data_IF_376019272398
#
_entry.id   IF_376019272398
#
_cell.length_a   1.000
_cell.length_b   1.000
_cell.length_c   1.000
_cell.angle_alpha   90.00
_cell.angle_beta   90.00
_cell.angle_gamma   90.00
#
_symmetry.space_group_name_H-M   'P 1'
#
loop_
_entity.id
_entity.type
_entity.pdbx_description
1 polymer ?
#
# COMPACT_ATOMS: atom_id res chain seq x y z
N UNK A 1 12.74 6.52 -15.14
CA UNK A 1 11.54 5.70 -15.07
C UNK A 1 10.50 5.84 -15.42
N UNK A 2 9.96 5.62 -16.07
CA UNK A 2 8.31 5.81 -16.28
C UNK A 2 7.67 4.33 -15.36
N UNK A 3 6.55 5.07 -14.32
CA UNK A 3 5.72 3.64 -13.72
C UNK A 3 5.20 2.84 -14.33
N UNK A 4 5.74 1.73 -14.06
CA UNK A 4 4.62 1.19 -14.86
C UNK A 4 3.28 0.13 -14.05
N UNK A 5 1.84 0.49 -14.31
CA UNK A 5 0.95 -0.10 -13.52
C UNK A 5 0.59 -1.80 -14.04
N UNK A 6 0.54 -2.50 -12.36
CA UNK A 6 -0.10 -3.80 -12.52
C UNK A 6 -1.75 -3.43 -12.45
N UNK A 7 -2.52 -3.68 -13.67
CA UNK A 7 -3.95 -4.15 -13.30
C UNK A 7 -4.49 -5.42 -13.19
N UNK A 8 -5.12 -5.87 -11.65
CA UNK A 8 -5.61 -7.10 -11.23
C UNK A 8 -6.84 -7.32 -11.92
N UNK A 9 -7.60 -6.62 -12.99
CA UNK A 9 -8.76 -7.45 -13.41
C UNK A 9 -8.22 -7.22 -14.93
N UNK A 10 -8.21 -8.61 -14.92
CA UNK A 10 -8.44 -9.62 -16.51
C UNK A 10 -9.91 -8.76 -17.43
N UNK A 11 -10.10 -8.11 -18.09
CA UNK A 11 -11.66 -8.12 -18.81
C UNK A 11 -12.44 -7.91 -18.49
N UNK A 12 -13.04 -7.21 -18.37
CA UNK A 12 -14.79 -6.53 -18.43
C UNK A 12 -15.00 -5.41 -19.22
N UNK A 13 -14.69 -5.10 -20.47
CA UNK A 13 -15.75 -4.10 -21.24
C UNK A 13 -15.47 -4.59 -22.46
N UNK A 14 -16.41 -5.47 -23.51
CA UNK A 14 -16.00 -5.29 -24.62
C UNK A 14 -17.58 -4.16 -25.30
N UNK A 15 -17.03 -3.14 -25.54
CA UNK A 15 -18.34 -2.05 -26.39
C UNK A 15 -17.36 -1.75 -27.41
N UNK A 16 -17.35 -1.94 -29.00
CA UNK A 16 -16.74 -1.29 -29.94
C UNK A 16 -16.97 0.35 -30.15
N UNK A 17 -16.12 1.02 -30.64
CA UNK A 17 -16.31 2.22 -31.25
C UNK A 17 -14.99 3.33 -31.33
N UNK A 18 -14.52 3.19 -32.51
CA UNK A 18 -13.60 4.05 -32.59
C UNK A 18 -14.10 5.32 -34.07
N UNK A 19 -13.96 6.45 -33.53
CA UNK A 19 -13.79 8.02 -34.24
C UNK A 19 -13.38 9.03 -33.31
N UNK A 20 -12.97 10.15 -33.78
CA UNK A 20 -11.29 10.64 -33.89
C UNK A 20 -11.22 11.64 -32.60
N UNK A 21 -9.96 11.82 -33.13
CA UNK A 21 -9.53 12.67 -31.71
C UNK A 21 -9.94 14.15 -32.12
N UNK A 22 -10.56 14.73 -31.03
CA UNK A 22 -10.86 15.87 -30.54
C UNK A 22 -10.59 16.24 -29.23
N UNK A 23 -10.03 17.51 -29.14
CA UNK A 23 -9.91 17.84 -27.74
C UNK A 23 -11.01 17.86 -26.43
N UNK A 24 -11.16 16.97 -26.24
CA UNK A 24 -12.06 17.09 -24.71
C UNK A 24 -11.40 17.52 -23.68
N UNK A 25 -10.96 18.52 -23.14
CA UNK A 25 -10.16 18.66 -21.91
C UNK A 25 -10.83 17.90 -20.39
N UNK A 26 -10.42 16.75 -20.23
CA UNK A 26 -11.12 16.36 -18.94
C UNK A 26 -10.89 16.87 -17.70
N UNK A 27 -10.96 18.07 -17.42
CA UNK A 27 -10.54 19.01 -16.24
C UNK A 27 -11.78 18.51 -15.84
N UNK A 28 -12.31 17.46 -14.89
CA UNK A 28 -13.00 16.69 -14.27
C UNK A 28 -11.99 17.30 -12.71
N UNK A 29 -11.83 18.03 -11.74
CA UNK A 29 -11.18 18.07 -10.44
C UNK A 29 -11.69 16.71 -10.27
N UNK A 30 -10.69 15.47 -10.12
CA UNK A 30 -10.76 14.20 -9.17
C UNK A 30 -10.69 14.26 -7.88
N UNK A 31 -11.35 14.39 -6.63
CA UNK A 31 -11.23 14.27 -5.38
C UNK A 31 -10.13 13.43 -5.08
N UNK A 32 -8.73 12.88 -4.46
CA UNK A 32 -8.16 11.89 -4.42
C UNK A 32 -7.50 12.28 -2.79
N UNK A 33 -8.32 11.04 -2.34
CA UNK A 33 -7.41 10.71 -0.50
C UNK A 33 -5.96 10.04 -0.68
N UNK A 34 -5.14 10.50 -0.16
CA UNK A 34 -3.81 9.69 -0.49
C UNK A 34 -3.71 9.35 1.32
N UNK A 35 -3.41 8.50 1.51
CA UNK A 35 -3.01 7.61 2.62
C UNK A 35 -2.05 7.30 2.85
N UNK A 36 -1.43 7.79 3.72
CA UNK A 36 0.23 7.45 4.59
C UNK A 36 0.59 7.72 5.56
N UNK A 37 1.24 6.65 6.15
CA UNK A 37 1.53 6.20 7.72
C UNK A 37 3.30 6.89 7.96
N UNK A 38 3.60 7.86 8.41
CA UNK A 38 4.68 8.61 8.42
C UNK A 38 5.73 7.73 9.60
N UNK A 39 7.11 7.51 8.95
CA UNK A 39 7.89 6.50 9.98
C UNK A 39 8.34 8.03 11.01
N UNK A 40 9.07 7.63 12.27
CA UNK A 40 9.82 8.31 12.95
C UNK A 40 10.51 9.52 12.14
N UNK A 41 11.50 9.32 11.36
CA UNK A 41 12.27 9.56 10.71
C UNK A 41 12.10 9.69 8.98
N UNK A 42 11.68 10.60 8.31
CA UNK A 42 11.38 11.33 7.15
C UNK A 42 12.36 10.47 6.10
N UNK A 43 12.16 9.19 5.48
CA UNK A 43 12.91 8.65 4.62
C UNK A 43 11.81 9.29 3.00
N UNK A 44 12.46 8.40 1.72
CA UNK A 44 12.28 8.56 0.64
C UNK A 44 10.72 8.60 0.70
N UNK A 45 10.30 7.42 0.88
CA UNK A 45 8.47 7.64 0.47
C UNK A 45 7.62 8.83 0.75
N UNK A 46 8.36 9.29 1.79
CA UNK A 46 7.79 10.44 2.74
C UNK A 46 8.05 11.77 1.60
N UNK A 47 8.78 11.71 0.77
CA UNK A 47 8.79 12.54 0.05
C UNK A 47 8.40 12.33 -1.47
N UNK A 48 8.33 10.90 -1.64
CA UNK A 48 7.02 10.82 -2.99
C UNK A 48 5.93 11.18 -2.38
N UNK A 49 5.30 11.07 -1.47
CA UNK A 49 4.46 11.54 -0.64
C UNK A 49 3.96 12.61 -1.04
N UNK A 50 4.71 13.58 -0.65
CA UNK A 50 4.39 14.85 -0.67
C UNK A 50 4.42 15.32 -2.23
N UNK A 51 5.65 14.86 -2.99
CA UNK A 51 5.73 15.12 -4.13
C UNK A 51 4.69 15.06 -4.88
N UNK A 52 4.10 13.78 -4.89
CA UNK A 52 2.68 13.15 -5.86
C UNK A 52 1.68 13.92 -5.28
N UNK A 53 1.34 14.38 -4.41
CA UNK A 53 0.14 15.02 -3.20
C UNK A 53 0.19 16.76 -4.17
N UNK A 54 1.37 17.03 -4.59
CA UNK A 54 1.81 18.44 -4.98
C UNK A 54 1.59 18.50 -6.22
N UNK A 55 2.19 17.22 -7.16
CA UNK A 55 1.65 17.49 -8.94
C UNK A 55 0.23 17.24 -9.14
N UNK A 56 -0.79 16.81 -8.26
CA UNK A 56 -1.96 16.37 -8.41
C UNK A 56 -2.91 17.71 -8.57
N UNK A 57 -2.19 18.12 -7.39
CA UNK A 57 -2.52 19.85 -6.63
C UNK A 57 -2.53 20.66 -7.96
N UNK A 58 -1.19 20.77 -8.24
CA UNK A 58 -0.98 21.41 -9.46
C UNK A 58 -1.61 21.12 -10.65
N UNK A 59 -1.85 19.77 -11.03
CA UNK A 59 -2.87 19.78 -12.10
C UNK A 59 -4.60 19.94 -11.59
N UNK A 60 -4.89 20.75 -10.64
CA UNK A 60 -6.19 20.94 -10.18
C UNK A 60 -6.79 20.06 -9.99
N UNK A 61 -6.61 18.81 -9.18
CA UNK A 61 -7.42 18.13 -8.62
C UNK A 61 -7.68 18.54 -6.75
N UNK A 62 -8.14 17.94 -6.37
CA UNK A 62 -8.81 18.09 -5.03
C UNK A 62 -7.96 16.97 -4.31
N UNK A 63 -6.97 17.26 -3.74
CA UNK A 63 -5.79 16.66 -3.08
C UNK A 63 -6.80 16.52 -0.94
N UNK A 64 -6.67 15.12 -0.64
CA UNK A 64 -6.94 15.04 0.89
C UNK A 64 -5.88 14.18 1.17
N UNK A 65 -5.50 14.46 2.70
CA UNK A 65 -4.52 13.62 3.28
C UNK A 65 -5.10 12.96 4.41
N UNK A 66 -4.63 11.29 4.57
CA UNK A 66 -5.38 11.21 5.42
C UNK A 66 -3.90 10.28 6.08
N UNK A 67 -3.53 10.63 7.55
CA UNK A 67 -2.07 10.28 7.54
C UNK A 67 -1.82 9.87 9.65
N UNK A 68 -1.31 8.90 9.44
CA UNK A 68 -1.08 8.40 11.00
C UNK A 68 0.64 8.67 10.76
N UNK A 69 0.96 8.69 12.22
CA UNK A 69 1.90 8.63 12.56
C UNK A 69 2.93 7.72 13.61
N UNK A 70 3.95 7.24 13.27
CA UNK A 70 4.77 6.40 13.86
C UNK A 70 5.39 6.47 15.47
N UNK A 71 4.89 8.02 15.54
CA UNK A 71 5.26 8.59 16.69
C UNK A 71 4.64 8.33 17.88
N UNK A 72 3.24 8.07 17.66
CA UNK A 72 2.30 7.48 18.90
C UNK A 72 3.00 5.86 18.91
N UNK A 73 3.40 5.25 17.74
CA UNK A 73 3.49 3.40 18.48
C UNK A 73 4.47 3.08 18.81
N UNK A 74 5.46 4.82 19.01
CA UNK A 74 6.55 4.31 20.69
C UNK A 74 6.05 4.16 21.53
N UNK A 75 4.90 4.69 22.24
CA UNK A 75 4.64 4.44 23.72
C UNK A 75 3.50 3.10 23.60
N UNK A 76 3.54 2.52 22.64
CA UNK A 76 2.49 1.78 22.12
C UNK A 76 2.90 0.24 23.53
N UNK A 77 2.23 -0.31 24.23
CA UNK A 77 2.53 -2.30 24.27
C UNK A 77 3.11 -2.75 22.36
N UNK A 78 3.91 -3.50 23.01
CA UNK A 78 5.11 -3.90 21.49
C UNK A 78 3.70 -5.04 21.24
N UNK A 79 2.59 -5.83 22.04
CA UNK A 79 1.65 -6.55 21.60
C UNK A 79 0.37 -5.87 20.78
N UNK A 80 0.05 -4.88 21.20
CA UNK A 80 -0.69 -4.02 20.97
C UNK A 80 -0.28 -3.23 19.39
N UNK A 81 0.47 -3.24 19.34
CA UNK A 81 1.37 -2.74 18.27
C UNK A 81 1.36 -3.40 17.25
N UNK A 82 1.52 -4.96 17.94
CA UNK A 82 1.64 -6.18 16.72
C UNK A 82 0.40 -6.60 16.32
N UNK A 83 -0.77 -6.69 16.97
CA UNK A 83 -2.02 -6.71 16.53
C UNK A 83 -2.37 -5.41 15.51
N UNK A 84 -2.26 -4.03 16.07
CA UNK A 84 -2.56 -2.83 15.55
C UNK A 84 -1.85 -3.14 14.00
N UNK A 85 -0.92 -4.18 13.67
CA UNK A 85 -0.27 -4.00 12.43
C UNK A 85 -0.58 -5.13 11.53
N UNK A 86 -1.31 -5.64 12.52
CA UNK A 86 -2.31 -6.97 12.06
C UNK A 86 -3.77 -6.24 10.90
N UNK A 87 -4.43 -5.70 12.09
CA UNK A 87 -5.74 -5.21 11.91
C UNK A 87 -5.89 -4.44 12.68
N UNK A 88 -5.88 -2.79 12.72
CA UNK A 88 -6.45 -1.74 13.29
C UNK A 88 -7.80 -1.00 12.98
N UNK A 89 -8.67 -2.01 13.69
CA UNK A 89 -9.99 -1.48 13.57
C UNK A 89 -10.06 -0.14 13.45
N UNK A 90 -9.81 0.47 14.52
CA UNK A 90 -9.67 1.73 15.03
C UNK A 90 -9.26 2.76 13.68
N UNK A 91 -8.52 2.28 13.12
CA UNK A 91 -8.13 3.23 11.63
C UNK A 91 -9.14 3.22 10.93
N UNK A 92 -9.08 1.67 10.76
CA UNK A 92 -9.89 1.26 9.71
C UNK A 92 -11.15 2.44 10.10
N UNK A 93 -12.06 2.33 11.16
CA UNK A 93 -13.49 3.18 11.14
C UNK A 93 -12.86 4.64 10.97
N UNK A 94 -12.04 5.43 11.29
CA UNK A 94 -11.36 7.25 10.79
C UNK A 94 -11.49 6.83 9.63
N UNK A 95 -10.84 6.18 8.74
CA UNK A 95 -10.79 6.16 7.52
C UNK A 95 -12.47 6.15 6.96
N UNK A 96 -12.47 5.20 7.26
CA UNK A 96 -14.48 5.05 6.43
C UNK A 96 -15.15 6.29 6.69
N UNK A 97 -14.94 6.85 8.21
CA UNK A 97 -15.46 8.45 8.32
C UNK A 97 -15.16 9.17 7.62
N UNK A 98 -14.21 9.29 7.39
CA UNK A 98 -13.41 10.14 6.36
C UNK A 98 -14.03 10.05 4.68
N UNK A 99 -13.96 8.62 4.59
CA UNK A 99 -14.25 8.73 2.89
C UNK A 99 -15.43 8.44 3.14
N UNK A 100 -16.51 8.85 3.94
CA UNK A 100 -18.33 8.56 4.25
C UNK A 100 -17.97 10.25 3.79
N UNK A 101 -17.00 11.09 4.46
CA UNK A 101 -17.35 12.53 4.76
C UNK A 101 -16.65 13.24 3.56
N UNK A 102 -15.77 13.06 2.69
CA UNK A 102 -15.31 13.44 1.35
C UNK A 102 -15.16 12.67 0.10
N UNK A 103 -16.24 11.51 -0.02
CA UNK A 103 -16.31 11.40 -0.82
C UNK A 103 -15.38 11.42 -2.00
N UNK A 104 -14.13 10.83 -1.62
CA UNK A 104 -13.22 10.38 -2.85
C UNK A 104 -13.38 9.86 -4.02
N UNK A 105 -13.14 9.99 -4.91
CA UNK A 105 -13.29 8.91 -6.26
C UNK A 105 -11.95 8.29 -5.79
N UNK A 106 -11.05 8.39 -5.55
CA UNK A 106 -9.95 7.38 -5.49
C UNK A 106 -9.30 7.65 -3.76
N UNK A 107 -8.84 6.42 -3.12
CA UNK A 107 -8.00 6.10 -2.35
C UNK A 107 -6.94 5.56 -2.46
N UNK A 108 -5.51 6.47 -2.20
CA UNK A 108 -4.63 5.70 -2.80
C UNK A 108 -3.39 5.73 -1.86
N UNK A 109 -2.99 4.53 -1.26
CA UNK A 109 -2.16 4.17 -0.78
C UNK A 109 -0.86 4.07 -0.72
N UNK A 110 0.24 4.94 0.11
CA UNK A 110 1.67 5.06 0.18
C UNK A 110 2.41 3.94 1.05
N UNK A 111 1.69 4.09 2.35
CA UNK A 111 2.62 3.29 3.36
C UNK A 111 1.25 3.21 4.50
N UNK A 112 0.71 1.49 4.45
CA UNK A 112 0.02 0.78 5.39
C UNK A 112 0.33 0.49 6.79
N UNK A 113 1.52 0.73 6.79
CA UNK A 113 2.29 0.04 7.78
C UNK A 113 2.89 1.35 9.20
N UNK A 114 2.83 0.62 10.49
CA UNK A 114 2.65 -0.18 11.15
C UNK A 114 0.71 0.50 11.43
N UNK A 115 0.47 1.09 11.88
CA UNK A 115 -0.58 2.00 12.33
C UNK A 115 -2.19 2.14 11.35
N UNK A 116 -1.80 2.25 10.19
CA UNK A 116 -2.80 2.01 8.89
C UNK A 116 -3.42 0.34 9.02
N UNK A 117 -2.48 -0.03 8.80
CA UNK A 117 -2.56 -1.94 8.13
C UNK A 117 -3.45 -1.98 6.98
N UNK A 118 -2.91 -3.04 5.89
CA UNK A 118 -3.43 -3.21 4.92
C UNK A 118 -5.44 -3.69 5.62
N UNK A 119 -5.72 -3.59 6.25
CA UNK A 119 -7.26 -3.71 6.45
C UNK A 119 -8.05 -2.45 5.72
N UNK A 120 -7.49 -1.19 5.94
CA UNK A 120 -7.56 -0.08 5.35
C UNK A 120 -8.43 0.42 4.45
N UNK A 121 -7.63 -1.57 3.44
CA UNK A 121 -8.30 -0.85 1.80
C UNK A 121 -9.89 -1.55 1.76
N UNK A 122 -9.89 -2.40 2.83
CA UNK A 122 -11.62 -2.56 2.69
C UNK A 122 -12.49 -1.06 3.17
N UNK A 123 -12.06 -0.08 3.94
CA UNK A 123 -12.62 1.06 4.25
C UNK A 123 -12.86 1.37 2.89
N UNK A 124 -12.32 1.89 1.61
CA UNK A 124 -12.56 2.28 0.66
C UNK A 124 -13.57 1.16 -0.33
N UNK A 125 -13.47 0.19 -0.76
CA UNK A 125 -14.07 -1.09 -0.83
C UNK A 125 -15.85 -0.80 -0.51
N UNK A 126 -15.68 -0.95 0.61
CA UNK A 126 -17.03 -0.72 1.03
C UNK A 126 -17.99 0.87 0.87
N UNK A 127 -17.12 1.54 0.13
CA UNK A 127 -17.74 2.64 -0.37
C UNK A 127 -17.55 2.90 -1.89
N UNK A 128 -17.66 1.60 -2.50
CA UNK A 128 -16.88 1.60 -4.12
C UNK A 128 -16.29 2.46 -5.04
N UNK A 129 -15.30 2.93 -3.89
CA UNK A 129 -14.32 4.23 -4.14
C UNK A 129 -13.04 3.22 -4.41
N UNK A 130 -12.54 3.71 -5.73
CA UNK A 130 -11.44 2.78 -6.19
C UNK A 130 -10.23 3.05 -5.33
N UNK A 131 -9.21 2.08 -5.39
CA UNK A 131 -8.07 1.81 -4.50
C UNK A 131 -7.03 1.54 -5.43
N UNK A 132 -6.00 2.57 -5.38
CA UNK A 132 -4.53 2.80 -5.46
C UNK A 132 -3.64 2.41 -4.97
N UNK A 133 -2.43 1.53 -4.79
CA UNK A 133 -1.24 1.33 -3.77
C UNK A 133 0.31 1.44 -4.88
N UNK A 134 0.75 2.55 -4.08
CA UNK A 134 2.31 2.52 -4.51
C UNK A 134 3.35 1.97 -4.32
N UNK A 135 4.13 0.77 -4.87
CA UNK A 135 4.63 0.05 -3.99
C UNK A 135 5.87 0.32 -3.22
N UNK A 136 6.32 1.16 -2.61
CA UNK A 136 7.60 1.77 -1.99
C UNK A 136 8.41 0.96 -1.60
N UNK A 137 8.81 -0.14 -1.12
CA UNK A 137 9.09 -1.38 -0.60
C UNK A 137 8.28 -2.61 -0.67
N UNK A 138 9.08 -3.74 0.05
CA UNK A 138 8.91 -5.08 -0.96
C UNK A 138 8.65 -5.95 0.43
N UNK A 139 7.62 -4.76 1.81
CA UNK A 139 7.05 -5.25 2.76
C UNK A 139 5.58 -6.22 2.45
N UNK A 140 5.08 -6.21 1.72
CA UNK A 140 3.59 -7.37 1.64
C UNK A 140 4.21 -8.43 1.27
N UNK A 141 5.83 -8.64 0.59
CA UNK A 141 6.34 -10.09 0.87
C UNK A 141 7.39 -10.33 1.55
N UNK A 142 8.23 -9.33 2.59
CA UNK A 142 9.08 -9.73 2.94
C UNK A 142 8.86 -8.99 4.43
N UNK A 143 9.09 -9.56 6.06
CA UNK A 143 9.36 -8.60 7.10
C UNK A 143 10.88 -7.41 7.17
N UNK A 144 11.52 -7.83 6.44
CA UNK A 144 12.63 -6.32 6.64
C UNK A 144 11.43 -5.42 5.34
N UNK A 145 11.05 -5.82 4.61
CA UNK A 145 10.99 -4.60 3.50
C UNK A 145 11.66 -4.52 2.35
N UNK A 146 12.94 -5.39 2.37
CA UNK A 146 14.03 -4.14 1.47
C UNK A 146 14.33 -5.63 0.55
N UNK A 147 14.05 -7.19 0.58
CA UNK A 147 14.78 -7.89 -0.08
C UNK A 147 15.91 -8.06 -0.25
N UNK A 148 16.72 -7.88 0.91
CA UNK A 148 18.30 -7.37 1.09
C UNK A 148 18.58 -7.68 2.66
N UNK A 149 19.76 -8.92 2.54
CA UNK A 149 19.86 -9.37 3.99
C UNK A 149 21.61 -9.72 3.78
N UNK A 150 22.62 -9.07 4.68
CA UNK A 150 23.98 -9.88 4.80
C UNK A 150 24.61 -8.64 4.17
N UNK A 151 24.19 -7.70 3.43
CA UNK A 151 25.10 -7.17 2.25
C UNK A 151 24.55 -7.92 1.01
N UNK A 152 23.92 -8.91 0.92
CA UNK A 152 23.86 -9.38 -0.74
C UNK A 152 21.63 -9.76 -0.75
N UNK A 153 21.78 -9.29 -2.00
CA UNK A 153 20.23 -9.91 -2.23
C UNK A 153 19.63 -11.19 -1.50
N UNK A 154 18.28 -10.97 -1.35
CA UNK A 154 17.36 -12.02 -0.47
C UNK A 154 16.34 -12.27 -0.69
N UNK A 155 15.83 -13.43 -1.41
CA UNK A 155 14.95 -13.91 -2.24
C UNK A 155 14.38 -14.79 -1.67
N UNK A 156 14.39 -15.48 0.21
CA UNK A 156 14.30 -16.24 0.53
C UNK A 156 12.59 -16.64 0.72
N UNK A 157 11.96 -15.48 1.17
CA UNK A 157 10.48 -15.36 1.41
C UNK A 157 10.23 -15.31 -0.12
N UNK A 158 10.71 -15.09 -1.00
CA UNK A 158 9.69 -15.29 -2.18
C UNK A 158 9.71 -16.83 -2.30
N UNK A 159 10.80 -17.45 -2.53
CA UNK A 159 11.38 -18.49 -2.98
C UNK A 159 10.57 -19.68 -2.15
N UNK A 160 10.26 -18.98 -0.58
CA UNK A 160 9.65 -20.17 -0.39
C UNK A 160 8.11 -19.88 0.28
N UNK A 161 7.65 -18.99 -1.14
CA UNK A 161 6.11 -18.58 -0.91
C UNK A 161 5.67 -17.27 0.32
N UNK A 162 6.37 -17.38 1.57
CA UNK A 162 6.04 -17.11 2.73
C UNK A 162 7.15 -16.19 3.46
N UNK A 163 6.20 -15.28 4.74
CA UNK A 163 7.08 -14.75 5.46
C UNK A 163 8.25 -14.78 6.63
N UNK A 164 8.00 -16.78 6.55
CA UNK A 164 8.39 -16.84 7.47
C UNK A 164 9.86 -17.35 7.81
N UNK A 165 10.71 -17.19 6.89
CA UNK A 165 12.39 -16.86 6.66
C UNK A 165 12.86 -15.78 7.64
N UNK A 166 11.94 -14.85 7.33
CA UNK A 166 12.04 -13.29 7.90
C UNK A 166 11.84 -13.58 9.15
N UNK A 167 11.18 -14.75 9.89
CA UNK A 167 10.98 -14.91 11.61
C UNK A 167 12.45 -15.50 12.15
N UNK A 168 12.83 -16.02 11.28
CA UNK A 168 14.22 -17.36 11.92
C UNK A 168 15.65 -16.40 11.63
N UNK A 169 15.36 -15.46 10.64
CA UNK A 169 16.41 -14.38 11.03
C UNK A 169 16.57 -13.24 11.66
N UNK A 170 15.15 -13.09 12.18
CA UNK A 170 14.79 -11.74 12.58
C UNK A 170 15.13 -10.24 12.34
N UNK A 171 14.35 -10.45 11.04
CA UNK A 171 14.84 -9.77 9.78
C UNK A 171 14.03 -8.45 10.49
N UNK A 172 13.37 -8.14 11.11
CA UNK A 172 12.49 -6.91 11.48
C UNK A 172 13.16 -6.56 12.92
N UNK A 173 13.92 -5.39 12.68
CA UNK A 173 14.05 -4.96 14.39
C UNK A 173 15.23 -6.11 15.01
N UNK A 174 16.12 -6.63 14.22
CA UNK A 174 16.49 -7.38 15.10
C UNK A 174 16.02 -8.75 16.45
N UNK A 175 14.58 -8.80 15.54
CA UNK A 175 13.45 -9.71 17.02
C UNK A 175 12.74 -10.49 16.24
N UNK A 176 12.78 -11.54 16.61
CA UNK A 176 12.03 -12.54 16.14
C UNK A 176 10.43 -12.75 16.49
N UNK A 177 10.15 -12.04 17.60
CA UNK A 177 8.52 -11.47 18.23
C UNK A 177 7.87 -10.27 16.93
N UNK A 178 9.08 -9.51 16.79
CA UNK A 178 8.65 -8.44 16.49
C UNK A 178 8.56 -8.79 14.74
N UNK A 179 9.22 -9.31 14.10
CA UNK A 179 9.33 -10.46 12.79
C UNK A 179 7.97 -11.12 12.44
N UNK A 180 7.83 -11.99 14.09
CA UNK A 180 6.66 -12.58 13.69
C UNK A 180 5.09 -11.61 13.73
N UNK A 181 5.15 -10.77 14.24
CA UNK A 181 4.24 -9.80 14.08
C UNK A 181 4.05 -9.22 12.46
N UNK A 182 5.21 -8.47 12.20
CA UNK A 182 4.69 -8.25 10.42
C UNK A 182 4.81 -9.72 9.71
N UNK A 183 5.23 -10.67 9.83
CA UNK A 183 5.12 -12.02 9.44
C UNK A 183 3.25 -12.27 9.25
N UNK A 184 2.83 -12.19 10.23
CA UNK A 184 1.65 -12.92 10.58
C UNK A 184 0.91 -11.97 10.09
N UNK A 185 0.73 -10.26 9.91
CA UNK A 185 0.39 -9.50 8.84
C UNK A 185 0.24 -10.04 7.75
N UNK A 186 1.78 -10.24 6.88
CA UNK A 186 1.85 -10.46 5.41
C UNK A 186 0.82 -11.72 5.25
N UNK A 187 1.18 -12.75 6.32
CA UNK A 187 0.42 -14.27 6.45
C UNK A 187 -1.19 -14.00 5.70
N UNK A 188 -1.83 -13.00 6.94
CA UNK A 188 -3.53 -13.03 7.24
C UNK A 188 -4.22 -11.84 6.01
N UNK A 189 -3.16 -11.11 5.60
CA UNK A 189 -3.25 -10.47 4.46
C UNK A 189 -3.32 -11.16 3.22
N UNK A 190 -2.22 -12.17 2.99
CA UNK A 190 -2.27 -13.30 2.10
C UNK A 190 -3.38 -14.38 1.68
N UNK A 191 -4.16 -15.04 2.99
CA UNK A 191 -5.00 -15.81 3.34
C UNK A 191 -6.40 -15.18 2.88
N UNK A 192 -6.44 -13.98 3.20
CA UNK A 192 -7.62 -13.03 2.82
C UNK A 192 -7.71 -12.55 1.62
N UNK A 193 -7.03 -12.89 0.97
CA UNK A 193 -6.61 -11.95 -0.60
C UNK A 193 -6.68 -10.56 -0.43
N UNK A 194 -6.23 -9.94 0.91
CA UNK A 194 -6.56 -8.62 0.84
C UNK A 194 -5.66 -7.85 -1.09
N UNK A 195 -5.05 -7.88 -0.93
CA UNK A 195 -3.77 -7.28 -1.84
C UNK A 195 -4.52 -7.36 -3.75
N UNK A 196 -5.04 -9.08 -3.49
CA UNK A 196 -5.43 -9.40 -4.97
C UNK A 196 -7.21 -8.78 -4.91
N UNK A 197 -7.99 -8.56 -4.21
CA UNK A 197 -9.32 -8.47 -3.96
C UNK A 197 -9.94 -7.39 -3.86
N UNK A 198 -9.00 -6.70 -2.94
CA UNK A 198 -8.84 -5.01 -2.38
C UNK A 198 -8.32 -3.93 -2.70
N UNK A 199 -7.39 -4.12 -3.38
CA UNK A 199 -6.65 -2.96 -4.86
C UNK A 199 -6.88 -2.80 -5.98
N UNK A 200 -7.31 -2.06 -6.62
CA UNK A 200 -7.69 -1.68 -7.97
C UNK A 200 -6.62 -1.92 -9.08
N UNK A 201 -5.54 -0.73 -8.74
CA UNK A 201 -4.38 -0.44 -9.14
C UNK A 201 -3.08 -0.48 -8.22
N UNK A 202 -2.44 -0.84 -8.93
CA UNK A 202 -0.75 -0.82 -8.06
C UNK A 202 0.04 -0.30 -9.11
N UNK A 203 0.65 0.93 -8.59
CA UNK A 203 1.60 1.80 -9.29
C UNK A 203 3.31 0.82 -8.88
N UNK A 204 4.39 0.29 -9.68
CA UNK A 204 5.26 0.11 -9.38
C UNK A 204 6.48 0.87 -9.95
N UNK A 205 7.41 1.74 -9.04
CA UNK A 205 8.71 2.45 -9.32
C UNK A 205 9.58 2.17 -10.16
N UNK A 206 9.26 0.70 -10.88
CA UNK A 206 10.30 0.40 -11.70
C UNK A 206 9.78 -1.03 -12.18
N UNK A 207 10.33 -1.54 -12.91
CA UNK A 207 9.79 -3.37 -13.84
C UNK A 207 9.99 -3.92 -12.82
N UNK A 208 11.47 -3.96 -12.36
CA UNK A 208 12.04 -4.93 -11.65
C UNK A 208 11.23 -4.88 -9.96
N UNK A 209 10.69 -4.16 -9.52
CA UNK A 209 10.04 -3.96 -8.64
C UNK A 209 8.42 -4.96 -9.02
N UNK A 210 8.12 -4.69 -10.23
CA UNK A 210 6.85 -5.19 -10.71
C UNK A 210 7.15 -6.73 -10.35
N UNK A 211 7.88 -7.08 -10.93
CA UNK A 211 8.48 -8.19 -11.42
C UNK A 211 8.10 -8.70 -10.05
N UNK A 212 9.39 -8.65 -9.44
CA UNK A 212 9.56 -9.02 -7.32
C UNK A 212 7.98 -9.28 -7.18
N UNK A 213 7.33 -8.42 -7.21
CA UNK A 213 5.42 -8.51 -6.66
C UNK A 213 5.40 -9.66 -7.58
N UNK A 214 5.18 -9.53 -9.07
CA UNK A 214 4.40 -10.62 -9.43
C UNK A 214 5.00 -11.97 -8.94
N UNK A 215 6.37 -11.84 -8.79
CA UNK A 215 7.02 -13.46 -8.66
C UNK A 215 6.58 -14.07 -6.98
N UNK A 216 6.04 -12.90 -6.29
CA UNK A 216 5.42 -13.15 -4.68
C UNK A 216 4.38 -12.96 -4.72
N UNK A 217 3.31 -13.32 -5.63
CA UNK A 217 2.27 -13.62 -5.92
C UNK A 217 1.27 -12.62 -5.91
N UNK A 218 1.64 -11.14 -6.40
CA UNK A 218 0.83 -10.21 -6.89
C UNK A 218 -0.10 -10.45 -8.26
N UNK A 219 -0.89 -10.74 -8.85
CA UNK A 219 -0.89 -11.03 -10.10
C UNK A 219 -2.27 -10.23 -10.46
#
# INVERSE_FOLDING_TARGET
MTPTAIDCRGARSAACGTTPAESMAYSTSVPVLLVHNHYQQPGGEDQVFTSEASLLEEHGHRVLRFEETNRRAVNMNPLVLGMATVWNQKVVRRLSESIRRTRPWIVHFHNTFPLISPACYRAARKYGVAVVQTLHNFRMLCPNGLLFRDQKPCELCIEAHSPWPGIYHRCYRHSASASAAVAAMITVHRVMRTWLDQVDLYIAPSDFTRMKFIEGGLA
#
